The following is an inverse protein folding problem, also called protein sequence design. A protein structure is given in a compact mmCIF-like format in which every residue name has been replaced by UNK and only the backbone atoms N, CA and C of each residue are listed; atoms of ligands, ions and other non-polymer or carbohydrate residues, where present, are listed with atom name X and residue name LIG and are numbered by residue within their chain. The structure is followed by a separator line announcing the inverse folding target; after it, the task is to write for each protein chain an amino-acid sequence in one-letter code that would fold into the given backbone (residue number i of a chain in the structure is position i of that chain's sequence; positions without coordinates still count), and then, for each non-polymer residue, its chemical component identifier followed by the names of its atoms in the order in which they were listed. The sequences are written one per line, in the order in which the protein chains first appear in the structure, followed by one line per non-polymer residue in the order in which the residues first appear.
data_IF_396861570580
#
_entry.id   IF_396861570580
#
_cell.length_a   1.000
_cell.length_b   1.000
_cell.length_c   1.000
_cell.angle_alpha   90.00
_cell.angle_beta   90.00
_cell.angle_gamma   90.00
#
_symmetry.space_group_name_H-M   'P 1'
#
loop_
_entity.id
_entity.type
_entity.pdbx_description
1 polymer ?
#
# COMPACT_ATOMS: atom_id res chain seq x y z
N UNK A 1 13.35 -19.46 10.23
CA UNK A 1 15.05 -18.14 9.93
C UNK A 1 14.10 -17.24 8.90
N UNK A 2 14.13 -17.94 7.53
CA UNK A 2 13.25 -17.43 6.44
C UNK A 2 12.19 -16.71 6.54
N UNK A 3 11.58 -17.31 7.45
CA UNK A 3 10.08 -16.63 7.66
C UNK A 3 10.20 -15.38 8.51
N UNK A 4 11.09 -15.10 9.32
CA UNK A 4 11.41 -13.81 10.27
C UNK A 4 12.77 -12.89 9.80
N UNK A 5 13.45 -13.02 8.35
CA UNK A 5 13.67 -12.55 7.61
C UNK A 5 12.59 -11.78 6.56
N UNK A 6 11.72 -12.38 5.91
CA UNK A 6 10.91 -11.73 5.75
C UNK A 6 9.90 -10.88 6.01
N UNK A 7 9.47 -11.53 7.31
CA UNK A 7 8.58 -9.91 8.16
C UNK A 7 9.79 -9.35 7.84
N UNK A 8 10.76 -8.85 8.57
CA UNK A 8 11.61 -7.98 8.76
C UNK A 8 11.83 -7.18 7.72
N UNK A 9 11.73 -8.14 6.31
CA UNK A 9 11.83 -7.07 5.28
C UNK A 9 10.70 -6.57 4.51
N UNK A 10 9.48 -7.40 4.44
CA UNK A 10 8.26 -6.57 4.78
C UNK A 10 7.70 -5.26 5.67
N UNK A 11 8.04 -5.55 6.69
CA UNK A 11 7.81 -4.22 7.81
C UNK A 11 8.96 -3.42 7.61
N UNK A 12 9.85 -3.65 7.56
CA UNK A 12 11.35 -2.78 7.92
C UNK A 12 10.86 -1.90 6.63
N UNK A 13 11.28 -2.31 5.46
CA UNK A 13 10.83 -1.23 3.72
C UNK A 13 9.84 -0.31 4.26
N UNK A 14 8.56 -0.70 5.22
CA UNK A 14 8.04 0.19 5.60
C UNK A 14 8.42 1.10 5.79
N UNK A 15 9.59 1.64 6.66
CA UNK A 15 10.64 2.98 7.22
C UNK A 15 11.03 3.15 5.91
N UNK A 16 11.78 2.61 5.40
CA UNK A 16 12.54 2.92 4.33
C UNK A 16 12.43 3.62 3.26
N UNK A 17 10.87 3.60 3.19
CA UNK A 17 9.82 3.99 1.52
C UNK A 17 9.35 5.19 1.75
N UNK A 18 9.85 5.97 3.10
CA UNK A 18 9.54 7.69 3.61
C UNK A 18 10.87 8.00 3.14
N UNK A 19 12.21 7.12 3.54
CA UNK A 19 13.39 7.89 3.06
C UNK A 19 13.62 8.09 1.71
N UNK A 20 13.40 6.82 0.88
CA UNK A 20 13.70 6.50 -0.56
C UNK A 20 12.77 7.44 -1.18
N UNK A 21 11.81 7.85 -1.13
CA UNK A 21 10.71 9.18 -1.61
C UNK A 21 11.38 10.20 -1.74
N UNK A 22 12.15 10.95 -0.35
CA UNK A 22 12.71 12.12 -0.29
C UNK A 22 13.65 11.76 -1.60
N UNK A 23 15.09 10.73 -1.24
CA UNK A 23 15.91 10.73 -1.63
C UNK A 23 15.90 11.21 -3.85
N UNK A 24 14.82 9.81 -4.12
CA UNK A 24 14.81 10.45 -5.35
C UNK A 24 14.18 11.49 -5.93
N UNK A 25 13.35 12.28 -4.56
CA UNK A 25 12.73 13.38 -5.11
C UNK A 25 14.03 14.48 -5.42
N UNK A 26 14.96 14.28 -4.27
CA UNK A 26 16.69 15.40 -4.13
C UNK A 26 17.29 15.27 -5.44
N UNK A 27 16.41 14.03 -6.21
CA UNK A 27 17.76 13.64 -7.47
C UNK A 27 18.80 12.60 -6.98
N UNK A 28 18.60 12.38 -5.90
CA UNK A 28 19.61 11.28 -5.65
C UNK A 28 19.21 9.83 -5.96
N UNK A 29 19.28 9.58 -6.78
CA UNK A 29 18.44 8.13 -7.23
C UNK A 29 19.04 6.85 -7.02
N UNK A 30 20.64 7.00 -6.53
CA UNK A 30 21.80 5.47 -6.40
C UNK A 30 21.36 4.68 -5.42
N UNK A 31 20.99 5.74 -4.22
CA UNK A 31 20.44 4.74 -2.99
C UNK A 31 19.05 4.23 -2.89
N UNK A 32 18.06 5.00 -3.44
CA UNK A 32 16.89 4.28 -3.20
C UNK A 32 16.52 3.17 -4.42
N UNK A 33 17.63 2.97 -5.27
CA UNK A 33 17.72 1.88 -6.78
C UNK A 33 18.25 0.88 -5.65
N UNK A 34 19.61 0.93 -5.22
CA UNK A 34 20.21 -0.16 -4.73
C UNK A 34 19.85 -0.60 -3.36
N UNK A 35 19.10 0.06 -2.26
CA UNK A 35 18.51 -0.09 -0.94
C UNK A 35 16.92 -1.30 -1.94
N UNK A 36 16.03 -1.00 -2.89
CA UNK A 36 14.91 -1.19 -3.55
C UNK A 36 15.43 -3.00 -3.86
N UNK A 37 16.21 -2.70 -4.80
CA UNK A 37 17.11 -3.76 -5.36
C UNK A 37 17.65 -5.15 -4.45
N UNK A 38 18.54 -4.59 -3.28
CA UNK A 38 18.75 -5.34 -2.19
C UNK A 38 17.33 -5.97 -1.33
N UNK A 39 16.54 -5.53 -1.26
CA UNK A 39 15.28 -5.79 -0.52
C UNK A 39 14.70 -7.02 -1.59
N UNK A 40 14.73 -6.88 -3.05
CA UNK A 40 13.83 -7.46 -3.80
C UNK A 40 14.73 -8.90 -3.94
N UNK A 41 15.94 -8.68 -4.29
CA UNK A 41 16.69 -9.74 -3.78
C UNK A 41 16.18 -10.10 -3.13
N UNK A 42 16.46 -9.88 -1.92
CA UNK A 42 16.41 -10.95 -0.52
C UNK A 42 14.89 -11.63 -0.84
N UNK A 43 13.53 -11.23 -0.90
CA UNK A 43 12.48 -10.99 -1.18
C UNK A 43 12.19 -12.73 -1.92
N UNK A 44 12.91 -12.58 -3.22
CA UNK A 44 13.04 -13.42 -4.08
C UNK A 44 13.68 -14.52 -3.65
N UNK A 45 15.08 -14.70 -3.02
CA UNK A 45 15.72 -15.83 -2.49
C UNK A 45 14.93 -16.49 -1.31
N UNK A 46 14.33 -15.32 -0.73
CA UNK A 46 13.06 -16.39 0.33
C UNK A 46 12.02 -17.25 -0.82
N UNK A 47 11.64 -17.02 -1.81
CA UNK A 47 10.41 -17.18 -2.74
C UNK A 47 10.95 -18.73 -3.50
N UNK A 48 12.54 -18.60 -4.02
CA UNK A 48 12.97 -19.82 -4.51
C UNK A 48 12.88 -20.89 -3.42
N UNK A 49 13.34 -20.42 -2.14
CA UNK A 49 14.24 -21.46 -1.18
C UNK A 49 12.78 -21.96 -0.01
N UNK A 50 11.69 -21.73 -0.57
CA UNK A 50 10.76 -21.69 -0.01
C UNK A 50 9.95 -22.62 0.54
N UNK A 51 10.33 -23.53 -1.07
CA UNK A 51 9.41 -24.80 -1.54
C UNK A 51 9.85 -26.15 -0.45
N UNK A 52 11.51 -25.85 0.09
CA UNK A 52 12.29 -26.89 0.40
C UNK A 52 12.18 -26.26 2.33
N UNK A 53 10.87 -26.15 2.57
CA UNK A 53 10.85 -26.24 4.32
C UNK A 53 9.73 -26.73 4.43
N UNK A 54 9.53 -27.19 5.78
CA UNK A 54 7.73 -27.56 6.53
C UNK A 54 6.36 -26.59 5.90
N UNK A 55 5.88 -27.52 6.10
CA UNK A 55 4.00 -27.39 5.65
C UNK A 55 3.99 -25.95 6.51
N UNK A 56 4.07 -25.64 7.63
CA UNK A 56 4.21 -24.65 8.57
C UNK A 56 4.91 -23.15 8.49
N UNK A 57 6.03 -23.60 8.18
CA UNK A 57 6.59 -22.22 7.73
C UNK A 57 6.35 -21.71 6.62
N UNK A 58 5.66 -22.71 5.32
CA UNK A 58 5.50 -22.14 4.05
C UNK A 58 4.16 -21.43 4.11
N UNK A 59 3.38 -21.81 5.06
CA UNK A 59 2.20 -21.21 5.12
C UNK A 59 2.14 -20.19 5.48
N UNK A 60 3.61 -20.26 6.52
CA UNK A 60 3.57 -18.50 7.03
C UNK A 60 4.26 -17.41 6.08
N UNK A 61 5.02 -18.12 5.27
CA UNK A 61 5.32 -16.85 3.93
C UNK A 61 4.42 -16.99 3.13
N UNK A 62 3.28 -17.46 2.97
CA UNK A 62 2.64 -17.63 1.84
C UNK A 62 1.35 -16.01 2.85
N UNK A 63 1.12 -16.60 3.88
CA UNK A 63 0.04 -15.45 5.02
C UNK A 63 0.59 -13.93 5.22
N UNK A 64 2.19 -14.04 5.09
CA UNK A 64 3.22 -13.13 5.52
C UNK A 64 2.92 -11.93 3.99
N UNK A 65 3.24 -12.42 2.92
CA UNK A 65 3.82 -12.09 1.26
C UNK A 65 2.10 -11.45 1.45
N UNK A 66 0.90 -12.18 1.57
CA UNK A 66 -0.49 -12.07 1.65
C UNK A 66 -0.64 -10.51 2.09
N UNK A 67 -0.31 -10.56 3.35
CA UNK A 67 -1.09 -9.14 4.44
C UNK A 67 0.19 -8.01 3.60
N UNK A 68 1.21 -8.39 3.13
CA UNK A 68 1.81 -7.70 2.56
C UNK A 68 1.87 -6.63 1.43
N UNK A 69 1.12 -7.99 0.67
CA UNK A 69 0.38 -7.03 -0.67
C UNK A 69 -0.42 -5.99 0.23
N UNK A 70 -1.97 -6.57 0.83
CA UNK A 70 -2.97 -5.64 0.73
C UNK A 70 -2.20 -4.37 1.73
N UNK A 71 -1.42 -4.44 2.46
CA UNK A 71 -0.48 -3.56 3.57
C UNK A 71 -0.21 -2.58 2.08
N UNK A 72 0.51 -2.83 1.12
CA UNK A 72 1.56 -2.00 0.26
C UNK A 72 0.18 -1.84 -0.87
N UNK A 73 -1.02 -2.21 -1.11
CA UNK A 73 -1.82 -1.68 -1.79
C UNK A 73 -2.30 -0.50 -1.28
N UNK A 74 -3.00 -0.67 0.18
CA UNK A 74 -3.69 0.44 1.21
C UNK A 74 -2.54 1.29 1.11
N UNK A 75 -1.34 1.31 1.35
CA UNK A 75 -0.45 2.67 1.46
C UNK A 75 -0.02 3.13 -0.04
N UNK A 76 -0.26 2.57 -1.31
CA UNK A 76 0.13 2.77 -2.71
C UNK A 76 -1.15 3.81 -2.40
N UNK A 77 -2.46 3.68 -2.05
CA UNK A 77 -3.33 4.50 -2.51
C UNK A 77 -3.92 5.79 -1.48
N UNK A 78 -3.16 5.45 -0.54
CA UNK A 78 -3.19 6.68 0.56
C UNK A 78 -1.83 7.70 -0.01
N UNK A 79 -0.98 6.79 -0.54
CA UNK A 79 0.06 7.84 -0.87
C UNK A 79 -0.72 8.94 -2.32
N UNK A 80 -0.87 8.09 -3.21
CA UNK A 80 -1.47 9.00 -4.21
C UNK A 80 -3.26 9.58 -4.03
N UNK A 81 -3.87 9.05 -3.33
CA UNK A 81 -5.00 9.56 -2.51
C UNK A 81 -4.68 11.43 -1.70
N UNK A 82 -3.58 10.80 -1.56
CA UNK A 82 -3.30 12.96 -1.03
C UNK A 82 -3.43 13.98 -2.09
N UNK A 83 -3.30 13.41 -3.41
CA UNK A 83 -3.15 14.87 -4.19
C UNK A 83 -4.41 15.40 -4.47
N UNK A 84 -5.97 14.95 -4.85
CA UNK A 84 -7.11 15.53 -4.19
C UNK A 84 -7.35 16.33 -3.57
N UNK A 85 -7.26 15.69 -2.54
CA UNK A 85 -7.55 16.16 -1.39
C UNK A 85 -6.58 17.39 -0.75
N UNK A 86 -5.89 17.81 -0.62
CA UNK A 86 -4.93 18.93 -0.63
C UNK A 86 -4.83 20.05 -1.51
N UNK A 87 -5.01 19.93 -2.98
CA UNK A 87 -5.21 20.99 -3.99
C UNK A 87 -7.14 21.71 -3.82
N UNK A 88 -7.98 20.57 -3.27
CA UNK A 88 -9.28 20.90 -3.21
C UNK A 88 -9.56 21.72 -1.64
N UNK A 89 -8.59 21.21 -1.21
CA UNK A 89 -8.68 22.26 0.78
C UNK A 89 -8.28 23.65 -0.14
N UNK A 90 -6.81 23.28 -0.61
CA UNK A 90 -6.03 24.74 -1.00
C UNK A 90 -7.02 25.82 -1.66
N UNK A 91 -7.48 25.62 -2.62
CA UNK A 91 -8.59 26.01 -3.40
C UNK A 91 -9.35 27.17 -2.37
N UNK A 92 -9.88 26.32 -1.24
CA UNK A 92 -11.08 26.70 -0.50
C UNK A 92 -10.37 27.33 0.44
N UNK A 93 -9.31 27.44 0.53
CA UNK A 93 -8.45 28.60 1.63
C UNK A 93 -8.26 29.67 1.03
N UNK A 94 -7.78 29.62 -0.02
CA UNK A 94 -7.15 30.78 -0.91
C UNK A 94 -8.18 31.51 -1.27
N UNK A 95 -9.63 30.76 -1.74
CA UNK A 95 -10.80 31.89 -1.45
C UNK A 95 -11.22 32.51 -0.46
N UNK A 96 -10.44 32.59 1.15
CA UNK A 96 -11.02 33.16 2.24
C UNK A 96 -9.38 33.97 2.45
N UNK A 97 -8.02 33.77 1.70
CA UNK A 97 -7.22 34.55 2.06
C UNK A 97 -6.10 35.23 0.52
N UNK A 98 -6.84 36.26 0.13
CA UNK A 98 -5.76 37.03 -0.58
C UNK A 98 -4.50 37.28 0.44
N UNK A 99 -3.48 36.60 -0.02
CA UNK A 99 -1.92 37.83 -0.06
C UNK A 99 -0.67 36.39 -0.12
N UNK A 100 0.25 36.84 -1.01
CA UNK A 100 1.20 36.17 -0.93
C UNK A 100 2.62 35.15 -0.25
N UNK A 101 1.35 34.31 0.86
CA UNK A 101 1.95 33.77 1.56
C UNK A 101 1.67 31.94 0.77
N UNK A 102 1.35 32.07 -0.07
CA UNK A 102 0.25 31.32 -1.18
C UNK A 102 1.49 30.29 -2.28
N UNK A 103 2.70 31.31 -2.64
CA UNK A 103 3.55 30.91 -3.37
C UNK A 103 4.81 29.48 -2.63
N UNK A 104 5.28 29.77 -1.52
CA UNK A 104 5.56 28.92 -0.53
C UNK A 104 5.31 27.54 -0.17
N UNK A 105 3.62 27.96 0.36
CA UNK A 105 3.05 26.84 0.21
C UNK A 105 2.43 26.00 -0.64
N UNK A 106 2.57 26.14 -1.79
CA UNK A 106 2.38 25.58 -3.07
C UNK A 106 3.46 25.35 -3.70
N UNK A 107 4.54 25.90 -2.94
CA UNK A 107 5.86 24.88 -3.21
C UNK A 107 5.95 23.65 -2.76
N UNK A 108 5.80 23.75 -1.17
CA UNK A 108 5.88 22.78 -0.24
C UNK A 108 4.67 21.85 -0.53
N UNK A 109 3.55 22.05 -0.94
CA UNK A 109 2.17 20.90 -1.61
C UNK A 109 2.82 20.69 -2.77
N UNK A 110 3.39 21.26 -4.11
CA UNK A 110 3.53 20.69 -5.08
C UNK A 110 4.84 19.38 -4.68
N UNK A 111 5.82 19.68 -3.71
CA UNK A 111 6.72 18.75 -3.27
C UNK A 111 6.40 17.61 -2.59
N UNK A 112 4.98 17.88 -1.92
CA UNK A 112 4.51 16.80 -0.65
C UNK A 112 3.98 15.68 -1.61
N UNK A 113 3.20 16.17 -3.17
CA UNK A 113 2.47 15.47 -3.98
C UNK A 113 3.90 14.93 -4.90
N UNK A 114 4.58 15.56 -5.28
CA UNK A 114 5.44 14.57 -6.11
C UNK A 114 6.46 13.22 -4.61
N UNK A 115 6.74 13.86 -3.68
CA UNK A 115 7.16 12.63 -2.67
C UNK A 115 6.05 11.88 -2.72
N UNK A 116 4.62 12.48 -2.60
CA UNK A 116 3.55 11.14 -2.51
C UNK A 116 3.58 10.48 -3.66
N UNK A 117 3.61 10.58 -5.17
CA UNK A 117 3.17 9.93 -5.71
C UNK A 117 4.63 8.37 -5.64
N UNK A 118 5.93 9.43 -6.11
CA UNK A 118 7.10 8.45 -5.73
C UNK A 118 6.65 7.40 -4.47
N UNK A 119 6.36 7.58 -3.41
CA UNK A 119 5.86 6.70 -2.53
C UNK A 119 4.86 5.38 -2.90
N UNK A 120 4.41 6.27 -3.27
CA UNK A 120 2.71 5.25 -4.23
C UNK A 120 3.56 4.28 -5.31
N UNK A 121 4.21 4.66 -6.07
CA UNK A 121 4.78 3.91 -6.68
C UNK A 121 5.79 2.86 -6.34
N UNK A 122 6.45 3.23 -5.20
CA UNK A 122 7.14 2.12 -4.53
C UNK A 122 6.35 0.96 -4.16
N UNK A 123 5.30 1.72 -3.08
CA UNK A 123 4.77 0.38 -2.17
C UNK A 123 3.59 -0.13 -4.09
N UNK A 124 3.82 0.35 -4.66
CA UNK A 124 3.40 -0.58 -6.18
C UNK A 124 4.13 -1.58 -6.40
N UNK A 125 5.18 -0.97 -6.31
CA UNK A 125 6.37 -2.16 -6.99
C UNK A 125 6.49 -3.25 -6.04
N UNK A 126 6.23 -3.00 -4.72
CA UNK A 126 6.52 -4.08 -3.22
C UNK A 126 5.07 -4.67 -3.24
N UNK A 127 4.10 -4.35 -3.26
CA UNK A 127 2.62 -5.00 -3.71
C UNK A 127 2.68 -5.93 -4.62
N UNK A 128 3.20 -5.40 -5.96
CA UNK A 128 3.33 -6.76 -6.96
C UNK A 128 4.81 -7.95 -6.91
N UNK A 129 5.88 -7.33 -5.83
CA UNK A 129 6.71 -8.58 -5.37
C UNK A 129 5.92 -9.64 -4.71
N UNK A 130 5.41 -9.18 -3.63
CA UNK A 130 4.51 -9.62 -2.72
C UNK A 130 3.31 -10.65 -3.26
N UNK A 131 2.70 -10.10 -4.04
CA UNK A 131 1.81 -11.03 -5.09
C UNK A 131 2.83 -12.29 -5.48
N UNK A 132 3.75 -12.19 -6.26
CA UNK A 132 4.33 -12.93 -7.07
C UNK A 132 4.76 -14.16 -6.03
N UNK A 133 5.35 -13.70 -4.53
CA UNK A 133 5.85 -14.73 -3.68
C UNK A 133 4.48 -15.40 -3.34
N UNK A 134 3.47 -15.10 -3.43
CA UNK A 134 2.14 -15.45 -3.00
C UNK A 134 1.65 -16.58 -3.95
N UNK A 135 1.66 -16.40 -5.03
CA UNK A 135 1.18 -16.75 -6.55
C UNK A 135 2.39 -18.09 -6.22
N UNK A 136 3.51 -17.87 -6.52
CA UNK A 136 4.53 -18.99 -6.77
C UNK A 136 4.55 -20.00 -5.73
N UNK A 137 4.66 -20.09 -3.75
CA UNK A 137 4.79 -20.48 -3.30
C UNK A 137 3.09 -21.69 -2.84
N UNK A 138 2.03 -20.83 -3.72
CA UNK A 138 0.33 -21.21 -3.12
C UNK A 138 0.86 -23.34 -3.53
N UNK A 139 0.08 -23.72 -2.57
CA UNK A 139 0.11 -24.78 -3.07
C UNK A 139 -1.58 -25.34 -2.33
N UNK A 140 -2.16 -26.38 -3.08
CA UNK A 140 -3.55 -26.70 -3.45
C UNK A 140 -3.77 -27.06 -2.10
N UNK A 141 -3.45 -27.04 -1.13
CA UNK A 141 -3.99 -27.51 0.40
C UNK A 141 -3.89 -25.91 1.11
N UNK A 142 -2.26 -25.39 0.90
CA UNK A 142 -2.78 -23.67 1.80
C UNK A 142 -3.63 -22.90 1.46
N UNK A 143 -4.02 -23.23 -0.43
CA UNK A 143 -5.33 -22.48 -1.05
C UNK A 143 -6.54 -22.22 -0.24
N UNK A 144 -7.42 -23.39 -0.08
CA UNK A 144 -8.42 -23.48 0.97
C UNK A 144 -8.24 -22.67 1.97
N UNK A 145 -7.35 -23.11 2.84
CA UNK A 145 -7.52 -22.06 4.34
C UNK A 145 -7.16 -20.50 4.15
N UNK A 146 -6.35 -19.90 2.94
CA UNK A 146 -6.09 -18.64 2.73
C UNK A 146 -7.59 -18.30 1.96
N UNK A 147 -8.21 -19.11 1.20
CA UNK A 147 -10.18 -18.67 1.05
C UNK A 147 -10.62 -18.60 2.18
N UNK A 148 -10.89 -19.60 2.87
CA UNK A 148 -11.35 -19.25 3.96
C UNK A 148 -11.49 -18.22 4.98
N UNK A 149 -9.80 -17.99 5.01
CA UNK A 149 -9.68 -16.65 5.62
C UNK A 149 -10.02 -15.19 5.11
N UNK A 150 -10.16 -15.30 3.91
CA UNK A 150 -9.91 -13.72 2.40
C UNK A 150 -12.07 -14.13 2.83
N UNK A 151 -12.62 -15.30 2.52
CA UNK A 151 -14.05 -14.99 3.65
C UNK A 151 -13.95 -14.46 4.37
N UNK A 152 -14.18 -14.37 5.50
CA UNK A 152 -13.82 -13.31 7.09
C UNK A 152 -13.48 -12.26 6.57
N UNK A 153 -12.43 -12.03 5.72
CA UNK A 153 -11.98 -10.55 5.26
C UNK A 153 -12.89 -9.59 4.94
N UNK A 154 -13.32 -10.33 4.05
CA UNK A 154 -14.68 -9.83 2.85
C UNK A 154 -15.85 -9.40 3.78
N UNK A 155 -15.85 -10.13 4.85
CA UNK A 155 -16.98 -9.61 5.51
C UNK A 155 -16.83 -8.39 6.09
N UNK A 156 -16.01 -8.42 6.74
CA UNK A 156 -15.33 -6.80 7.50
C UNK A 156 -14.91 -5.72 7.04
N UNK A 157 -14.85 -5.96 5.47
CA UNK A 157 -14.22 -5.04 4.52
C UNK A 157 -15.69 -4.33 4.38
N UNK A 158 -16.71 -5.32 3.52
CA UNK A 158 -17.70 -4.82 3.73
C UNK A 158 -18.45 -3.89 4.77
N UNK A 159 -18.50 -3.98 5.36
CA UNK A 159 -18.87 -3.46 6.95
C UNK A 159 -18.20 -2.08 6.97
N UNK A 160 -16.86 -1.81 6.68
CA UNK A 160 -15.55 -1.05 6.85
C UNK A 160 -16.34 0.10 5.48
N UNK A 161 -16.39 -0.56 4.18
CA UNK A 161 -17.03 0.22 3.01
C UNK A 161 -18.22 1.24 3.30
N UNK A 162 -19.31 0.31 4.25
CA UNK A 162 -20.35 1.13 4.58
C UNK A 162 -20.15 1.99 5.55
N UNK A 163 -19.24 1.92 6.68
CA UNK A 163 -19.06 3.18 7.51
C UNK A 163 -17.94 4.03 7.06
N UNK A 164 -17.29 3.78 5.96
CA UNK A 164 -16.41 4.83 5.22
C UNK A 164 -17.72 6.02 4.92
N UNK A 165 -18.52 5.28 3.56
CA UNK A 165 -19.74 5.85 3.10
C UNK A 165 -20.50 6.55 3.77
N UNK A 166 -21.01 6.30 5.21
CA UNK A 166 -21.47 6.82 5.67
C UNK A 166 -20.96 8.31 5.95
N UNK A 167 -19.36 8.41 6.36
CA UNK A 167 -18.23 9.68 6.68
C UNK A 167 -18.67 10.20 5.35
N UNK A 168 -18.20 9.59 4.14
CA UNK A 168 -18.32 10.63 3.17
C UNK A 168 -19.49 11.66 2.78
N UNK A 169 -20.28 10.73 3.13
CA UNK A 169 -21.85 11.62 3.01
C UNK A 169 -22.14 12.46 3.73
N UNK A 170 -21.29 12.93 5.16
CA UNK A 170 -21.86 13.45 6.80
C UNK A 170 -20.70 14.68 6.59
N UNK A 171 -19.46 14.34 5.60
CA UNK A 171 -18.58 15.49 5.11
C UNK A 171 -19.32 16.77 3.67
N UNK A 172 -19.51 15.89 3.12
CA UNK A 172 -20.18 16.08 2.00
C UNK A 172 -21.36 17.07 2.26
N UNK A 173 -22.36 16.68 3.27
CA UNK A 173 -23.33 17.84 3.96
C UNK A 173 -22.83 19.09 5.08
N UNK A 174 -21.74 18.59 5.20
CA UNK A 174 -20.83 19.51 6.34
C UNK A 174 -20.18 20.40 5.30
N UNK A 175 -19.24 19.94 4.87
CA UNK A 175 -18.17 21.27 3.86
C UNK A 175 -18.46 20.90 2.04
N UNK A 176 -19.29 20.52 2.18
CA UNK A 176 -19.59 20.49 0.33
C UNK A 176 -18.24 20.13 -0.11
N UNK A 177 -17.76 18.91 0.92
CA UNK A 177 -16.19 18.13 0.20
C UNK A 177 -16.65 16.67 0.17
N UNK A 178 -16.53 16.25 -1.10
CA UNK A 178 -16.25 14.80 -1.25
C UNK A 178 -14.73 14.48 -0.81
N UNK A 179 -14.86 13.87 0.33
CA UNK A 179 -13.30 13.48 1.36
C UNK A 179 -13.16 12.29 0.02
N UNK A 180 -13.38 11.50 -0.13
CA UNK A 180 -13.30 9.93 -1.35
C UNK A 180 -12.23 9.06 0.06
N UNK A 181 -12.96 9.30 1.35
CA UNK A 181 -12.72 8.42 2.21
C UNK A 181 -12.84 7.03 1.99
N UNK A 182 -14.05 6.50 1.16
CA UNK A 182 -14.44 5.21 0.85
C UNK A 182 -13.11 4.61 -0.39
N UNK A 183 -12.75 5.20 -1.17
CA UNK A 183 -11.78 4.38 -2.03
C UNK A 183 -10.83 3.93 -1.45
N UNK A 184 -10.70 4.19 -0.41
CA UNK A 184 -9.40 3.49 1.13
C UNK A 184 -9.77 1.69 1.15
N UNK A 185 -11.17 1.50 2.25
CA UNK A 185 -11.14 -0.02 1.56
C UNK A 185 -11.96 -0.28 0.45
N UNK A 186 -12.13 0.34 -0.47
CA UNK A 186 -12.41 -0.21 -1.60
C UNK A 186 -11.11 -1.04 -2.42
N UNK A 187 -9.80 0.16 -1.90
CA UNK A 187 -8.99 -0.42 -2.64
C UNK A 187 -8.44 -2.15 -1.71
N UNK A 188 -8.84 -2.03 -0.40
CA UNK A 188 -8.57 -3.20 0.60
C UNK A 188 -9.22 -4.31 -0.27
N UNK A 189 -10.57 -3.88 -0.84
CA UNK A 189 -11.25 -5.35 -0.99
C UNK A 189 -10.75 -5.37 -2.83
N UNK A 190 -10.58 -4.76 -3.48
CA UNK A 190 -9.70 -5.15 -5.03
C UNK A 190 -8.15 -6.02 -4.50
N UNK A 191 -7.67 -5.85 -3.33
CA UNK A 191 -6.76 -6.66 -3.13
C UNK A 191 -6.94 -7.88 -2.79
N UNK A 192 -8.24 -7.87 -2.06
CA UNK A 192 -8.42 -9.29 -1.62
C UNK A 192 -8.67 -9.90 -2.53
N UNK A 193 -9.56 -9.29 -3.88
CA UNK A 193 -10.26 -10.27 -5.04
C UNK A 193 -8.80 -10.56 -5.94
N UNK A 194 -7.89 -9.91 -5.69
CA UNK A 194 -6.80 -10.21 -6.56
C UNK A 194 -5.74 -11.75 -5.80
N UNK A 195 -5.94 -11.24 -4.70
CA UNK A 195 -5.60 -12.47 -3.84
C UNK A 195 -6.23 -13.85 -3.95
N UNK A 196 -7.61 -13.69 -4.07
CA UNK A 196 -8.45 -14.48 -4.37
C UNK A 196 -8.11 -15.28 -5.74
N UNK A 197 -8.21 -14.37 -6.73
CA UNK A 197 -7.56 -14.98 -8.24
C UNK A 197 -6.30 -15.83 -8.30
N UNK A 198 -5.77 -14.95 -7.54
CA UNK A 198 -4.23 -15.85 -7.29
C UNK A 198 -4.01 -17.39 -6.71
N UNK A 199 -4.91 -17.50 -5.51
CA UNK A 199 -5.25 -18.60 -5.08
C UNK A 199 -6.10 -19.59 -5.19
N UNK A 200 -7.03 -19.09 -6.27
CA UNK A 200 -8.19 -20.38 -7.43
C UNK A 200 -7.05 -20.55 -8.37
#
# INVERSE_FOLDING_TARGET
MLVIILLIVVFGYCYLLDFNAVLIKERNILFPIISSSIIIGIIFFVMFKAHNLNSNSLENIILISGIGFVMYMWLAIRSFSKRPRYIKMEKLMSSKWQDKENEEQLEIISVKVVTGNTRGLLCMMMAAVCLMVFEYNMTVGEAYEVIDFLSVCYFFTVIAIVVYIIIDIVQYIRYNIFGMYTLRPLTILLAFILLHIAAA
#
